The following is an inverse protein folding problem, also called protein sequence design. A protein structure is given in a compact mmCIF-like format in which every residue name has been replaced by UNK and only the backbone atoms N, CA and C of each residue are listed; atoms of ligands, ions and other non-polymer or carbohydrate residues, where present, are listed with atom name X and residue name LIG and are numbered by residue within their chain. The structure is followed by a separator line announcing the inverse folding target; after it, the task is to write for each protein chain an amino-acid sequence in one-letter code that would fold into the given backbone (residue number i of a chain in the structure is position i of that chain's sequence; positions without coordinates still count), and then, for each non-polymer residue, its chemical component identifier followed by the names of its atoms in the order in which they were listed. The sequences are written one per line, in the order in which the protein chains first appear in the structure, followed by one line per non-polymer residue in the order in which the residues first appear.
data_IF_965508234915
#
_entry.id   IF_965508234915
#
_cell.length_a   1.000
_cell.length_b   1.000
_cell.length_c   1.000
_cell.angle_alpha   90.00
_cell.angle_beta   90.00
_cell.angle_gamma   90.00
#
_symmetry.space_group_name_H-M   'P 1'
#
loop_
_entity.id
_entity.type
_entity.pdbx_description
1 polymer ?
#
# COMPACT_ATOMS: atom_id res chain seq x y z
N UNK A 1 -0.55 -26.58 18.12
CA UNK A 1 -0.15 -26.35 16.33
C UNK A 1 -0.71 -24.45 16.13
N UNK A 2 0.04 -24.02 15.90
CA UNK A 2 -0.26 -22.21 15.57
C UNK A 2 -0.65 -21.91 14.63
N UNK A 3 -1.64 -20.85 14.79
CA UNK A 3 -2.13 -20.70 13.42
C UNK A 3 -1.27 -19.86 11.97
N UNK A 4 -0.95 -20.31 11.13
CA UNK A 4 -0.45 -19.15 10.22
C UNK A 4 -1.24 -18.41 9.32
N UNK A 5 -1.08 -16.75 9.47
CA UNK A 5 -1.45 -16.06 8.87
C UNK A 5 -0.39 -15.36 7.50
N UNK A 6 -0.90 -14.47 7.26
CA UNK A 6 -0.23 -14.10 5.56
C UNK A 6 -0.38 -12.79 6.20
N UNK A 7 0.83 -11.77 6.07
CA UNK A 7 1.37 -10.89 6.51
C UNK A 7 2.58 -10.21 5.55
N UNK A 8 1.76 -8.91 4.62
CA UNK A 8 3.00 -8.34 3.95
C UNK A 8 4.02 -7.64 4.55
N UNK A 9 5.37 -7.67 4.05
CA UNK A 9 6.59 -6.70 4.54
C UNK A 9 6.60 -5.56 4.20
N UNK A 10 6.90 -4.19 5.16
CA UNK A 10 7.24 -2.77 4.88
C UNK A 10 8.55 -2.86 4.75
N UNK A 11 9.27 -3.60 4.44
CA UNK A 11 10.63 -3.01 4.21
C UNK A 11 11.57 -3.50 3.00
N UNK A 12 11.87 -3.20 2.54
CA UNK A 12 12.81 -3.94 1.17
C UNK A 12 14.25 -5.32 1.89
N UNK A 13 14.43 -6.08 1.33
CA UNK A 13 15.26 -7.10 1.37
C UNK A 13 16.83 -6.09 2.16
N UNK A 14 17.25 -6.85 2.83
CA UNK A 14 18.62 -6.31 3.48
C UNK A 14 19.27 -7.19 4.38
N UNK A 15 20.83 -7.04 4.39
CA UNK A 15 21.25 -7.88 4.99
C UNK A 15 21.49 -7.83 6.46
N UNK A 16 20.75 -7.25 7.06
CA UNK A 16 20.88 -7.66 8.42
C UNK A 16 19.65 -8.56 8.87
N UNK A 17 19.08 -9.34 8.33
CA UNK A 17 18.03 -9.97 8.25
C UNK A 17 17.20 -9.54 9.36
N UNK A 18 16.55 -8.33 9.05
CA UNK A 18 14.87 -7.56 9.48
C UNK A 18 13.99 -7.42 8.16
N UNK A 19 12.84 -7.82 9.29
CA UNK A 19 11.71 -8.22 8.60
C UNK A 19 10.95 -7.25 9.58
N UNK A 20 10.26 -6.07 8.21
CA UNK A 20 9.43 -4.96 9.44
C UNK A 20 7.52 -5.55 8.47
N UNK A 21 6.89 -5.50 9.59
CA UNK A 21 5.04 -5.64 9.24
C UNK A 21 4.11 -4.40 9.49
N UNK A 22 3.72 -4.15 9.03
CA UNK A 22 2.56 -3.38 9.57
C UNK A 22 1.20 -3.89 9.74
N UNK A 23 0.60 -4.06 11.03
CA UNK A 23 -0.20 -5.00 11.44
C UNK A 23 -1.29 -4.28 12.04
N UNK A 24 -2.57 -3.90 11.39
CA UNK A 24 -3.78 -3.35 12.08
C UNK A 24 -4.32 -4.74 13.01
N UNK A 25 -4.45 -4.34 14.59
CA UNK A 25 -5.43 -5.25 15.48
C UNK A 25 -6.86 -5.27 15.03
N UNK A 26 -7.56 -6.53 14.81
CA UNK A 26 -8.44 -6.91 14.81
C UNK A 26 -9.36 -6.91 15.63
N UNK A 27 -10.52 -6.90 15.95
CA UNK A 27 -11.39 -7.28 17.30
C UNK A 27 -11.67 -8.18 16.51
N UNK A 28 -11.38 -9.19 17.80
CA UNK A 28 -11.70 -10.74 17.79
C UNK A 28 -11.01 -11.56 16.92
N UNK A 29 -10.08 -10.68 16.70
CA UNK A 29 -8.95 -11.62 15.41
C UNK A 29 -8.05 -12.44 16.29
N UNK A 30 -8.44 -13.56 16.17
CA UNK A 30 -7.14 -14.93 16.50
C UNK A 30 -5.69 -14.53 16.68
N UNK A 31 -5.12 -14.17 15.56
CA UNK A 31 -3.82 -13.70 15.05
C UNK A 31 -3.56 -12.81 15.94
N UNK A 32 -3.73 -11.77 15.69
CA UNK A 32 -3.63 -10.12 16.07
C UNK A 32 -3.98 -10.63 17.42
N UNK A 33 -4.84 -10.91 18.20
CA UNK A 33 -4.53 -11.26 19.25
C UNK A 33 -3.87 -11.85 20.20
N UNK A 34 -3.03 -13.26 19.68
CA UNK A 34 -1.33 -13.74 20.01
C UNK A 34 -0.30 -12.36 19.57
N UNK A 35 -0.05 -11.67 18.70
CA UNK A 35 0.37 -10.80 18.07
C UNK A 35 0.81 -10.17 19.09
N UNK A 36 -0.45 -9.40 19.62
CA UNK A 36 -0.33 -7.88 20.30
C UNK A 36 -0.53 -8.06 21.75
N UNK A 37 -1.54 -9.37 22.34
CA UNK A 37 -1.51 -9.77 23.50
C UNK A 37 -0.26 -10.85 24.73
N UNK A 38 0.09 -11.94 23.18
CA UNK A 38 0.59 -12.59 24.14
C UNK A 38 2.24 -12.77 23.59
N UNK A 39 2.83 -12.39 22.23
CA UNK A 39 4.10 -12.48 21.95
C UNK A 39 4.69 -11.39 22.80
N UNK A 40 5.54 -11.33 23.19
CA UNK A 40 7.04 -10.83 23.89
C UNK A 40 8.40 -10.59 22.73
N UNK A 41 9.06 -9.59 23.21
CA UNK A 41 10.54 -9.54 22.18
C UNK A 41 11.06 -10.38 23.02
N UNK A 42 11.85 -11.19 21.91
CA UNK A 42 12.87 -12.09 22.55
C UNK A 42 11.86 -13.55 21.99
N UNK A 43 10.73 -13.76 21.59
CA UNK A 43 10.22 -15.05 21.21
C UNK A 43 10.40 -15.15 19.78
N UNK A 44 10.56 -16.88 19.88
CA UNK A 44 11.38 -17.00 18.55
C UNK A 44 9.37 -17.31 17.17
N UNK A 45 9.20 -16.43 16.48
CA UNK A 45 8.29 -16.63 15.57
C UNK A 45 8.46 -17.62 14.13
N UNK A 46 7.50 -18.29 13.49
CA UNK A 46 8.01 -19.12 12.02
C UNK A 46 7.63 -18.13 11.01
N UNK A 47 8.84 -18.21 10.06
CA UNK A 47 8.42 -17.38 8.87
C UNK A 47 8.11 -17.80 7.94
N UNK A 48 7.55 -18.07 6.79
CA UNK A 48 7.52 -18.69 5.36
C UNK A 48 7.52 -18.30 4.30
N UNK A 49 7.92 -18.41 3.37
CA UNK A 49 7.87 -16.83 2.10
C UNK A 49 9.15 -16.76 1.49
N UNK A 50 8.98 -15.62 0.38
CA UNK A 50 8.37 -14.59 0.55
C UNK A 50 7.12 -14.91 -0.49
N UNK A 51 5.81 -14.89 -0.55
CA UNK A 51 4.50 -14.97 -1.19
C UNK A 51 4.09 -13.81 -1.75
N UNK A 52 2.91 -14.06 -2.98
CA UNK A 52 2.52 -13.15 -3.52
C UNK A 52 3.22 -12.22 -5.09
N UNK A 53 2.70 -11.76 -5.34
CA UNK A 53 2.62 -11.20 -6.85
C UNK A 53 2.74 -9.49 -6.96
N UNK A 54 2.27 -8.93 -5.59
CA UNK A 54 2.68 -7.13 -6.18
C UNK A 54 4.24 -6.95 -5.11
N UNK A 55 5.36 -7.03 -6.38
CA UNK A 55 5.84 -6.52 -5.94
C UNK A 55 6.75 -5.59 -7.13
N UNK A 56 7.97 -4.89 -6.74
CA UNK A 56 8.70 -3.91 -7.61
C UNK A 56 8.78 -4.70 -8.93
N UNK A 57 8.34 -3.76 -10.10
CA UNK A 57 9.17 -3.71 -11.56
C UNK A 57 10.34 -2.68 -11.68
N UNK A 58 11.07 -2.99 -11.30
CA UNK A 58 12.40 -1.89 -11.54
C UNK A 58 12.35 -1.46 -12.99
N UNK A 59 12.28 -2.17 -14.39
CA UNK A 59 12.72 -2.04 -15.47
C UNK A 59 11.04 -1.31 -16.11
N UNK A 60 9.90 -1.39 -15.74
CA UNK A 60 9.01 -0.79 -16.11
C UNK A 60 9.42 0.33 -16.21
N UNK A 61 8.95 1.38 -17.47
CA UNK A 61 9.69 2.74 -17.68
C UNK A 61 8.84 3.86 -17.02
N UNK A 62 7.57 3.71 -16.22
CA UNK A 62 6.47 4.18 -16.70
C UNK A 62 6.44 5.02 -14.66
N UNK A 63 5.94 5.95 -14.27
CA UNK A 63 5.48 6.33 -13.22
C UNK A 63 4.60 5.87 -12.26
N UNK A 64 4.97 5.27 -10.96
CA UNK A 64 4.54 4.48 -9.98
C UNK A 64 2.97 5.14 -9.44
N UNK A 65 2.16 4.63 -9.19
CA UNK A 65 0.85 4.60 -8.38
C UNK A 65 0.88 3.50 -7.79
N UNK A 66 0.84 3.50 -6.22
CA UNK A 66 0.45 3.06 -5.07
C UNK A 66 -0.71 3.12 -4.68
N UNK A 67 -1.81 2.58 -4.40
CA UNK A 67 -2.77 2.51 -3.30
C UNK A 67 -3.16 1.60 -2.41
N UNK A 68 -3.11 2.07 -1.15
CA UNK A 68 -3.43 1.22 -0.51
C UNK A 68 -4.16 1.35 0.50
N UNK A 69 -4.74 0.26 1.16
CA UNK A 69 -5.93 0.55 2.56
C UNK A 69 -5.84 -0.50 2.94
N UNK A 70 -6.31 -0.16 4.94
CA UNK A 70 -5.19 -0.45 6.14
C UNK A 70 -4.26 -1.27 5.90
N UNK A 71 -4.08 -2.45 6.26
CA UNK A 71 -2.26 -2.81 6.24
C UNK A 71 -2.18 -3.57 5.32
N UNK A 72 -2.48 -3.07 3.86
CA UNK A 72 -1.99 -2.90 2.28
C UNK A 72 -1.23 -1.89 2.51
N UNK A 73 -0.76 -0.84 3.50
CA UNK A 73 -0.03 0.19 3.46
C UNK A 73 1.35 -0.82 3.36
N UNK A 74 1.48 -1.97 4.67
CA UNK A 74 2.89 -1.75 4.39
C UNK A 74 3.87 -2.67 2.65
N UNK A 75 3.30 -3.71 2.16
CA UNK A 75 3.77 -3.97 0.51
C UNK A 75 3.62 -2.27 -0.50
N UNK A 76 2.79 -1.62 -0.05
CA UNK A 76 3.20 -0.39 -0.92
C UNK A 76 4.30 0.67 -0.13
N UNK A 77 4.42 0.77 0.91
CA UNK A 77 5.49 1.12 1.79
C UNK A 77 6.57 0.35 0.95
N UNK A 78 6.68 -1.25 1.06
CA UNK A 78 8.03 -1.63 0.88
C UNK A 78 8.21 -1.14 -0.63
N UNK A 79 7.21 -1.60 -1.60
CA UNK A 79 7.13 -1.16 -3.20
C UNK A 79 8.01 0.96 -2.95
N UNK A 80 7.12 1.21 -2.40
CA UNK A 80 7.79 2.96 -2.64
C UNK A 80 9.59 3.01 -1.86
N UNK A 81 9.69 2.26 -1.11
CA UNK A 81 11.42 2.40 -0.69
C UNK A 81 12.00 1.16 -1.18
N UNK A 82 12.18 0.33 -2.03
CA UNK A 82 12.19 -0.25 -3.10
C UNK A 82 12.36 0.41 -4.37
N UNK A 83 12.05 1.62 -4.86
CA UNK A 83 11.63 2.43 -5.98
C UNK A 83 12.62 3.85 -5.93
N UNK A 84 12.89 3.94 -4.32
CA UNK A 84 14.30 4.75 -3.95
C UNK A 84 15.07 4.62 -3.63
N UNK A 85 15.28 3.18 -3.26
CA UNK A 85 16.55 2.21 -3.46
C UNK A 85 17.15 1.73 -4.65
N UNK A 86 16.32 1.43 -5.38
CA UNK A 86 16.90 1.99 -6.65
C UNK A 86 17.00 2.76 -7.99
N UNK A 87 17.15 3.84 -7.24
CA UNK A 87 17.13 5.10 -7.76
C UNK A 87 16.50 5.77 -8.33
N UNK A 88 15.39 4.77 -8.79
CA UNK A 88 13.96 5.36 -9.71
C UNK A 88 13.60 6.52 -9.29
N UNK A 89 13.38 6.67 -8.03
CA UNK A 89 12.91 8.32 -7.98
C UNK A 89 13.37 9.59 -8.43
N UNK A 90 14.74 9.25 -9.06
CA UNK A 90 15.06 10.54 -9.84
C UNK A 90 14.81 10.65 -10.97
N UNK A 91 14.00 10.08 -11.56
CA UNK A 91 13.69 10.44 -13.00
C UNK A 91 12.34 10.21 -12.85
N UNK A 92 11.39 9.74 -11.89
CA UNK A 92 9.96 8.97 -11.68
C UNK A 92 9.47 9.34 -10.45
N UNK A 93 7.75 9.68 -10.52
CA UNK A 93 7.02 9.68 -9.69
C UNK A 93 6.74 8.92 -9.43
N UNK A 94 5.99 8.88 -7.84
CA UNK A 94 5.70 8.17 -6.99
C UNK A 94 4.65 8.84 -6.48
N UNK A 95 3.20 8.78 -7.11
CA UNK A 95 1.55 9.11 -6.60
C UNK A 95 1.35 7.65 -5.81
N UNK A 96 1.23 8.25 -4.27
CA UNK A 96 0.50 7.53 -3.14
C UNK A 96 -0.23 8.04 -2.92
N UNK A 97 -1.68 6.83 -2.77
CA UNK A 97 -2.67 7.18 -2.55
C UNK A 97 -3.50 6.19 -1.27
N UNK A 98 -3.68 6.69 -0.11
CA UNK A 98 -4.07 6.15 1.09
C UNK A 98 -5.19 6.02 1.08
N UNK A 99 -6.25 4.97 1.49
CA UNK A 99 -7.75 5.06 1.44
C UNK A 99 -7.79 4.54 2.61
N UNK A 100 -8.74 5.76 3.68
CA UNK A 100 -9.15 5.74 4.94
C UNK A 100 -10.59 5.61 5.48
N UNK A 101 -11.09 5.30 6.22
CA UNK A 101 -12.69 5.01 6.32
C UNK A 101 -12.88 6.50 7.32
N UNK A 102 -11.76 6.64 8.07
CA UNK A 102 -12.37 7.87 8.82
C UNK A 102 -10.94 8.56 9.25
N UNK A 103 -10.90 10.09 9.35
CA UNK A 103 -9.77 10.58 9.56
C UNK A 103 -8.36 9.97 10.71
N UNK A 104 -9.23 9.10 11.85
CA UNK A 104 -8.19 8.59 12.28
C UNK A 104 -7.34 7.52 12.03
N UNK A 105 -8.22 6.99 11.02
CA UNK A 105 -7.59 5.34 10.17
C UNK A 105 -6.34 5.91 9.25
N UNK A 106 -6.21 7.59 8.70
CA UNK A 106 -5.24 7.58 8.33
C UNK A 106 -3.81 7.65 8.53
N UNK A 107 -3.14 6.64 7.88
CA UNK A 107 -1.39 7.12 8.39
C UNK A 107 -0.42 6.52 7.28
N UNK A 108 0.76 6.70 7.48
CA UNK A 108 1.88 6.24 6.82
C UNK A 108 2.31 7.33 5.61
N UNK A 109 2.06 8.80 6.21
CA UNK A 109 2.71 9.74 5.37
C UNK A 109 4.43 10.07 5.73
N UNK A 110 4.61 9.41 7.20
CA UNK A 110 5.75 9.63 8.01
C UNK A 110 7.03 8.74 6.83
N UNK A 111 6.45 7.37 6.67
CA UNK A 111 7.38 6.61 6.13
C UNK A 111 7.34 6.86 4.47
N UNK A 112 6.53 7.62 3.54
CA UNK A 112 7.12 8.10 2.47
C UNK A 112 7.66 9.87 2.82
N UNK A 113 7.52 10.91 3.76
CA UNK A 113 8.10 12.05 4.03
C UNK A 113 9.80 11.34 4.29
N UNK A 114 9.85 10.36 4.97
CA UNK A 114 11.32 10.12 4.72
C UNK A 114 11.77 9.33 3.56
N UNK A 115 11.16 9.93 2.18
CA UNK A 115 12.12 9.27 1.10
C UNK A 115 12.52 10.88 0.52
N UNK A 116 13.13 10.65 -0.01
CA UNK A 116 13.83 11.90 -1.38
C UNK A 116 13.12 12.07 -1.86
N UNK A 117 12.89 13.08 -2.61
CA UNK A 117 11.68 13.74 -3.17
C UNK A 117 10.39 13.95 -3.12
N UNK A 118 9.87 13.90 -1.65
CA UNK A 118 8.74 14.13 -1.05
C UNK A 118 7.97 15.49 -1.12
N UNK A 119 6.91 15.75 -1.67
CA UNK A 119 6.50 16.72 -1.82
C UNK A 119 6.91 17.31 -3.26
N UNK A 120 7.63 16.56 -4.30
CA UNK A 120 7.62 16.69 -5.06
C UNK A 120 8.06 15.88 -6.56
N UNK A 121 8.64 15.12 -6.29
CA UNK A 121 7.95 13.73 -7.18
C UNK A 121 7.64 12.44 -6.11
N UNK A 122 7.51 12.63 -4.89
CA UNK A 122 6.82 11.69 -4.20
C UNK A 122 5.57 12.54 -3.89
N UNK A 123 4.32 11.75 -3.72
CA UNK A 123 2.78 12.52 -3.64
C UNK A 123 2.62 11.34 -2.80
N UNK A 124 2.15 11.92 -1.55
CA UNK A 124 1.14 11.25 -0.37
C UNK A 124 -0.56 11.71 -0.38
N UNK A 125 -1.55 11.04 -0.96
CA UNK A 125 -2.73 11.78 -1.03
C UNK A 125 -3.82 10.96 -0.12
N UNK A 126 -4.63 10.53 1.55
CA UNK A 126 -5.25 10.14 2.24
C UNK A 126 -6.43 10.42 1.52
N UNK A 127 -7.55 9.68 1.30
CA UNK A 127 -8.58 9.90 0.65
C UNK A 127 -9.50 9.03 1.85
N UNK A 128 -10.42 10.22 2.58
CA UNK A 128 -11.29 9.41 3.65
C UNK A 128 -12.74 9.63 2.81
N UNK A 129 -13.22 7.96 3.24
CA UNK A 129 -14.57 7.89 2.79
C UNK A 129 -15.76 8.04 3.68
N UNK A 130 -15.94 8.14 4.89
CA UNK A 130 -16.72 9.02 5.84
C UNK A 130 -16.41 9.89 6.63
N UNK A 131 -16.15 11.08 6.37
CA UNK A 131 -15.47 11.95 7.10
C UNK A 131 -16.84 12.80 8.37
N UNK A 132 -17.94 12.06 7.99
CA UNK A 132 -18.62 12.70 8.53
C UNK A 132 -18.37 12.89 9.77
N UNK A 133 -18.77 14.40 10.30
CA UNK A 133 -18.59 14.48 12.38
C UNK A 133 -17.16 15.04 12.56
N UNK A 134 -16.63 15.35 11.70
CA UNK A 134 -14.78 15.48 11.72
C UNK A 134 -14.67 16.85 11.27
N UNK A 135 -13.09 17.40 11.65
CA UNK A 135 -13.18 18.11 10.85
C UNK A 135 -12.31 18.08 9.63
N UNK A 136 -12.34 17.42 9.20
CA UNK A 136 -11.43 16.59 7.98
C UNK A 136 -11.31 17.80 6.81
N UNK A 137 -10.06 18.48 5.93
CA UNK A 137 -10.42 19.44 5.09
C UNK A 137 -9.50 18.43 3.78
N UNK A 138 -9.50 17.28 3.85
CA UNK A 138 -8.68 16.89 2.68
C UNK A 138 -9.44 16.00 1.59
N UNK A 139 -9.19 14.96 0.67
CA UNK A 139 -10.21 14.21 -0.12
C UNK A 139 -10.62 13.42 0.57
N UNK A 140 -11.89 13.34 -0.38
CA UNK A 140 -12.85 12.47 0.39
C UNK A 140 -13.41 11.86 -0.68
N UNK A 141 -14.42 10.44 -0.26
CA UNK A 141 -14.70 9.32 -1.40
C UNK A 141 -13.91 8.21 -1.50
N UNK A 142 -14.35 7.22 -2.06
CA UNK A 142 -13.59 6.50 -2.93
C UNK A 142 -12.13 6.58 -3.03
N UNK A 143 -10.72 5.94 -2.63
CA UNK A 143 -9.70 6.14 -3.31
C UNK A 143 -9.38 5.96 -4.47
N UNK A 144 -10.18 4.86 -4.73
CA UNK A 144 -9.92 4.58 -6.81
C UNK A 144 -10.41 5.87 -7.38
N UNK A 145 -11.75 6.86 -6.98
CA UNK A 145 -12.16 7.35 -8.10
C UNK A 145 -11.42 8.64 -7.74
N UNK A 146 -10.82 9.34 -6.66
CA UNK A 146 -10.07 10.33 -5.93
C UNK A 146 -8.94 9.83 -7.28
N UNK A 147 -8.19 8.44 -6.89
CA UNK A 147 -7.02 8.23 -7.88
C UNK A 147 -6.96 8.62 -9.56
N UNK A 148 -7.86 8.15 -10.14
CA UNK A 148 -8.52 8.39 -11.38
C UNK A 148 -8.71 9.70 -11.86
N UNK A 149 -9.01 10.52 -10.69
CA UNK A 149 -9.64 11.76 -11.07
C UNK A 149 -7.99 12.96 -10.67
N UNK A 150 -6.99 12.42 -10.26
CA UNK A 150 -6.31 13.29 -9.85
C UNK A 150 -5.21 12.74 -10.47
N UNK A 151 -5.08 11.57 -11.47
CA UNK A 151 -3.87 11.65 -12.22
C UNK A 151 -4.25 12.08 -13.33
N UNK A 152 -2.93 12.24 -14.07
CA UNK A 152 -3.24 13.69 -15.29
C UNK A 152 -3.08 12.47 -16.61
N UNK A 153 -4.06 12.68 -17.92
CA UNK A 153 -3.88 11.87 -18.75
C UNK A 153 -4.38 10.38 -18.74
N UNK A 154 -3.90 9.72 -19.52
CA UNK A 154 -4.14 8.19 -19.85
C UNK A 154 -3.82 7.31 -18.55
N UNK A 155 -4.84 6.30 -17.79
CA UNK A 155 -4.33 5.13 -16.58
C UNK A 155 -3.22 4.27 -17.57
N UNK A 156 -2.99 4.60 -18.84
CA UNK A 156 -2.48 3.31 -18.92
C UNK A 156 -1.06 3.93 -19.10
N UNK A 157 -0.37 4.94 -19.02
CA UNK A 157 0.71 5.31 -18.48
C UNK A 157 1.77 5.61 -17.08
N UNK A 158 1.27 4.75 -16.32
CA UNK A 158 1.54 4.30 -15.26
C UNK A 158 1.47 2.77 -14.80
N UNK A 159 2.19 2.44 -13.72
CA UNK A 159 2.77 1.46 -13.24
C UNK A 159 1.74 1.13 -11.91
N UNK A 160 0.65 0.04 -11.81
CA UNK A 160 0.10 0.24 -10.59
C UNK A 160 0.29 -0.68 -9.67
N UNK A 161 0.22 -0.44 -8.22
CA UNK A 161 0.73 -1.36 -7.13
C UNK A 161 -0.24 -1.24 -6.09
N UNK A 162 -1.01 -2.08 -5.65
CA UNK A 162 -2.32 -1.88 -4.96
C UNK A 162 -2.71 -3.07 -3.96
N UNK A 163 -3.01 -2.55 -2.44
CA UNK A 163 -3.62 -4.01 -1.83
C UNK A 163 -3.94 -3.24 -0.73
N UNK A 164 -5.21 -4.01 0.20
CA UNK A 164 -5.84 -4.00 1.12
C UNK A 164 -7.42 -4.52 0.69
N UNK A 165 -8.37 -3.99 1.61
CA UNK A 165 -9.50 -4.76 1.49
C UNK A 165 -10.45 -5.39 0.38
N UNK A 166 -10.46 -6.48 0.31
CA UNK A 166 -11.43 -6.97 -1.07
C UNK A 166 -12.55 -5.96 -1.94
N UNK A 167 -13.11 -4.93 -1.64
CA UNK A 167 -14.25 -4.37 -1.98
C UNK A 167 -13.12 -3.19 -2.57
N UNK A 168 -12.17 -2.27 -1.83
CA UNK A 168 -11.58 -1.41 -2.24
C UNK A 168 -10.18 -2.24 -3.70
N UNK A 169 -9.54 -3.31 -3.50
CA UNK A 169 -8.99 -4.05 -4.75
C UNK A 169 -9.84 -4.18 -5.95
N UNK A 170 -11.11 -4.74 -5.72
CA UNK A 170 -12.25 -5.01 -6.92
C UNK A 170 -12.36 -4.06 -7.69
N UNK A 171 -12.91 -2.63 -6.94
CA UNK A 171 -13.49 -1.62 -7.68
C UNK A 171 -12.01 -0.90 -8.31
N UNK A 172 -10.65 -1.19 -7.84
CA UNK A 172 -9.72 -0.63 -9.10
C UNK A 172 -9.19 -1.53 -10.04
N UNK A 173 -9.44 -2.90 -9.61
CA UNK A 173 -9.76 -3.95 -11.14
C UNK A 173 -10.36 -3.13 -11.84
N UNK A 174 -11.71 -3.20 -11.43
CA UNK A 174 -12.99 -2.79 -12.64
C UNK A 174 -12.90 -1.45 -12.99
N UNK A 175 -11.79 -0.24 -12.44
CA UNK A 175 -11.72 0.31 -12.81
C UNK A 175 -10.41 0.58 -14.09
N UNK A 176 -9.43 -0.04 -13.46
CA UNK A 176 -8.30 -0.37 -14.33
C UNK A 176 -8.75 -1.29 -15.42
N UNK A 177 -8.71 -2.40 -15.53
CA UNK A 177 -9.21 -3.10 -16.55
C UNK A 177 -9.62 -2.79 -17.43
N UNK A 178 -11.34 -2.46 -17.14
CA UNK A 178 -12.40 -3.04 -17.54
C UNK A 178 -12.63 -1.31 -18.19
N UNK A 179 -12.75 -0.49 -17.38
CA UNK A 179 -13.04 1.33 -17.61
C UNK A 179 -11.46 2.03 -18.26
N UNK A 180 -10.68 1.85 -18.02
CA UNK A 180 -9.86 2.46 -18.61
C UNK A 180 -8.92 1.67 -19.20
N UNK A 181 -9.05 0.08 -19.35
CA UNK A 181 -8.38 -0.55 -20.36
C UNK A 181 -6.84 -0.99 -20.00
N UNK A 182 -6.51 -0.66 -18.84
CA UNK A 182 -4.72 -0.41 -18.52
C UNK A 182 -4.53 -1.74 -18.87
N UNK A 183 -3.38 -2.25 -19.47
CA UNK A 183 -2.70 -3.51 -19.92
C UNK A 183 -2.43 -4.42 -18.36
N UNK A 184 -2.80 -5.61 -18.52
CA UNK A 184 -2.60 -6.34 -17.07
C UNK A 184 -1.09 -6.57 -16.60
N UNK A 185 -0.32 -6.25 -17.77
CA UNK A 185 1.38 -6.20 -16.87
C UNK A 185 1.73 -5.27 -16.30
N UNK A 186 0.91 -4.04 -16.63
CA UNK A 186 0.88 -3.10 -15.57
C UNK A 186 0.43 -2.94 -13.78
N UNK A 187 -0.45 -4.20 -13.74
CA UNK A 187 -1.57 -4.27 -12.75
C UNK A 187 -1.02 -5.14 -11.86
N UNK A 188 -0.26 -4.67 -10.61
CA UNK A 188 0.25 -5.74 -9.42
C UNK A 188 -0.62 -5.54 -8.38
N UNK A 189 -1.02 -6.54 -7.74
CA UNK A 189 -1.95 -6.31 -6.39
C UNK A 189 -1.78 -7.26 -5.61
N UNK A 190 -2.23 -7.44 -4.14
CA UNK A 190 -2.30 -8.46 -3.52
C UNK A 190 -4.14 -8.49 -2.50
N UNK A 191 -4.53 -9.38 -2.55
CA UNK A 191 -6.06 -9.22 -1.74
C UNK A 191 -6.00 -9.95 -0.31
N UNK A 192 -6.23 -8.80 0.63
CA UNK A 192 -6.65 -9.08 1.85
C UNK A 192 -7.61 -9.99 2.54
N UNK A 193 -8.16 -11.09 2.51
CA UNK A 193 -9.42 -11.57 3.25
C UNK A 193 -9.54 -11.85 4.73
#
# INVERSE_FOLDING_TARGET
VGASRAYSLSNTPNDHGEWHFQIRRVAGGRGTAVLFDTLRPGQEVGLDGPYGVAYLRPDAPRDLVCVAGGSGLAPMVSIARGAARAGLLKTRRLHFFYGARTPRDVCGQDFLAALSGFGERVTYTPVVSAPEGTDWDGATGFVHSHMAAALPGPLSRYEFYFAGPPPMTQALQELLMVDHRVPFEQIHFDRFF
#
